data_IF_607696923730
#
_entry.id   IF_607696923730
#
_cell.length_a   1.000
_cell.length_b   1.000
_cell.length_c   1.000
_cell.angle_alpha   90.00
_cell.angle_beta   90.00
_cell.angle_gamma   90.00
#
_symmetry.space_group_name_H-M   'P 1'
#
loop_
_entity.id
_entity.type
_entity.pdbx_description
1 polymer ?
#
# COMPACT_ATOMS: atom_id res chain seq x y z
N UNK A 1 14.21 7.64 -14.02
CA UNK A 1 13.58 7.95 -12.68
C UNK A 1 14.83 8.35 -12.00
N UNK A 2 15.71 9.04 -11.72
CA UNK A 2 16.29 9.27 -10.56
C UNK A 2 16.13 10.89 -10.00
N UNK A 3 14.73 10.35 -9.28
CA UNK A 3 14.27 11.22 -8.68
C UNK A 3 15.03 11.86 -7.44
N UNK A 4 16.08 11.23 -6.94
CA UNK A 4 16.30 11.68 -5.77
C UNK A 4 17.93 12.89 -6.24
N UNK A 5 18.09 13.96 -5.50
CA UNK A 5 19.12 14.70 -5.50
C UNK A 5 20.40 13.55 -5.30
N UNK A 6 21.63 13.46 -5.57
CA UNK A 6 22.51 12.57 -4.95
C UNK A 6 23.04 13.07 -3.65
N UNK A 7 22.46 14.04 -3.05
CA UNK A 7 22.90 14.75 -1.85
C UNK A 7 22.12 14.56 -1.03
N UNK A 8 20.38 13.31 -0.99
CA UNK A 8 19.26 12.62 -0.48
C UNK A 8 19.73 12.00 0.41
N UNK A 9 19.82 11.44 1.32
CA UNK A 9 19.92 10.03 1.72
C UNK A 9 19.18 9.48 2.84
N UNK A 10 18.02 9.18 2.07
CA UNK A 10 16.03 8.99 2.87
C UNK A 10 17.13 7.92 4.02
N UNK A 11 16.48 8.20 4.69
CA UNK A 11 16.51 6.22 5.39
C UNK A 11 15.61 5.84 4.82
N UNK A 12 15.29 4.52 4.80
CA UNK A 12 14.14 3.48 4.11
C UNK A 12 12.81 3.97 4.40
N UNK A 13 12.88 4.66 5.35
CA UNK A 13 10.98 4.98 5.63
C UNK A 13 10.64 6.15 4.81
N UNK A 14 11.44 7.39 4.90
CA UNK A 14 11.67 8.30 3.85
C UNK A 14 11.32 8.11 2.61
N UNK A 15 12.08 7.15 2.44
CA UNK A 15 12.09 6.82 0.56
C UNK A 15 10.36 5.90 0.68
N UNK A 16 9.93 5.31 1.39
CA UNK A 16 8.58 4.80 1.07
C UNK A 16 7.76 6.19 0.95
N UNK A 17 7.64 6.81 1.98
CA UNK A 17 6.93 8.32 2.14
C UNK A 17 6.98 8.66 0.61
N UNK A 18 7.66 9.13 0.36
CA UNK A 18 7.99 9.78 -0.95
C UNK A 18 7.68 8.99 -2.14
N UNK A 19 7.79 7.93 -2.28
CA UNK A 19 6.83 6.75 -3.32
C UNK A 19 5.09 7.01 -3.08
N UNK A 20 4.65 6.57 -1.77
CA UNK A 20 2.96 6.56 -1.51
C UNK A 20 2.83 8.15 -1.58
N UNK A 21 3.31 9.39 -1.55
CA UNK A 21 2.80 10.47 -1.52
C UNK A 21 2.89 10.92 -2.91
N UNK A 22 3.71 10.43 -3.73
CA UNK A 22 3.62 10.92 -5.20
C UNK A 22 2.40 10.62 -5.83
N UNK A 23 1.41 11.63 -6.24
CA UNK A 23 -0.01 10.85 -7.51
C UNK A 23 1.29 10.09 -8.71
N UNK A 24 -0.16 9.59 -8.73
CA UNK A 24 -0.40 8.68 -10.08
C UNK A 24 -0.48 9.98 -11.37
N UNK A 25 0.61 9.14 -12.61
CA UNK A 25 0.18 10.19 -13.61
C UNK A 25 -1.13 10.06 -14.42
N UNK A 26 -1.94 11.10 -14.42
CA UNK A 26 -2.88 11.57 -15.20
C UNK A 26 -3.49 10.69 -16.05
N UNK A 27 -2.31 10.44 -17.18
CA UNK A 27 -2.73 9.24 -18.08
C UNK A 27 -3.39 7.66 -17.49
N UNK A 28 -2.42 7.73 -16.33
CA UNK A 28 -2.56 6.20 -16.43
C UNK A 28 -4.12 5.91 -15.14
N UNK A 29 -4.29 7.33 -14.64
CA UNK A 29 -5.83 7.46 -13.97
C UNK A 29 -7.09 7.20 -14.98
N UNK A 30 -7.02 7.60 -15.37
CA UNK A 30 -7.65 7.99 -16.78
C UNK A 30 -7.59 6.21 -17.47
N UNK A 31 -6.69 5.78 -17.51
CA UNK A 31 -7.20 4.72 -18.00
C UNK A 31 -7.80 3.25 -16.82
N UNK A 32 -7.25 3.37 -15.44
CA UNK A 32 -7.71 2.22 -14.51
C UNK A 32 -8.68 2.60 -13.71
N UNK A 33 -8.79 4.32 -13.37
CA UNK A 33 -9.58 4.62 -12.19
C UNK A 33 -11.02 4.31 -12.55
N UNK A 34 -11.75 4.73 -14.09
CA UNK A 34 -13.04 4.25 -14.10
C UNK A 34 -13.38 2.99 -14.20
N UNK A 35 -12.68 2.02 -14.41
CA UNK A 35 -13.06 0.97 -14.13
C UNK A 35 -13.02 0.41 -12.86
N UNK A 36 -11.82 0.64 -11.93
CA UNK A 36 -11.97 0.91 -10.30
C UNK A 36 -13.23 0.89 -9.45
N UNK A 37 -13.30 2.20 -9.92
CA UNK A 37 -14.48 2.88 -9.16
C UNK A 37 -15.99 2.42 -9.83
N UNK A 38 -15.87 1.94 -10.65
CA UNK A 38 -17.70 1.30 -11.13
C UNK A 38 -17.27 -0.45 -10.06
N UNK A 39 -15.99 -0.70 -9.71
CA UNK A 39 -15.93 -1.76 -9.25
C UNK A 39 -16.39 -1.60 -7.70
N UNK A 40 -16.05 -0.46 -7.06
CA UNK A 40 -16.04 -0.31 -5.82
C UNK A 40 -17.61 0.59 -5.89
N UNK A 41 -18.43 1.06 -6.62
CA UNK A 41 -19.58 2.03 -6.27
C UNK A 41 -20.62 1.77 -5.78
N UNK A 42 -20.81 2.51 -4.74
CA UNK A 42 -22.27 1.41 -3.74
C UNK A 42 -22.17 0.80 -2.70
N UNK A 43 -20.46 0.37 -2.66
CA UNK A 43 -20.24 -0.09 -1.48
C UNK A 43 -19.50 0.45 -0.24
N UNK A 44 -20.23 -0.07 0.94
CA UNK A 44 -19.36 0.03 2.01
C UNK A 44 -17.88 0.26 2.23
N UNK A 45 -16.97 1.34 2.95
CA UNK A 45 -15.69 1.49 2.93
C UNK A 45 -14.73 0.38 3.30
N UNK A 46 -15.78 -0.70 4.01
CA UNK A 46 -14.76 -1.89 4.33
C UNK A 46 -15.04 -2.67 3.15
N UNK A 47 -15.92 -2.63 2.57
CA UNK A 47 -16.21 -3.52 1.47
C UNK A 47 -15.58 -2.67 0.15
N UNK A 48 -14.99 -1.42 0.23
CA UNK A 48 -14.38 -0.84 -1.23
C UNK A 48 -13.13 -1.07 -0.92
N UNK A 49 -12.26 -1.10 0.33
CA UNK A 49 -10.86 -1.14 0.82
C UNK A 49 -10.62 -2.81 0.29
N UNK A 50 -11.51 -3.38 0.89
CA UNK A 50 -11.38 -5.24 0.63
C UNK A 50 -11.56 -5.35 -0.71
N UNK A 51 -12.24 -4.52 -1.63
CA UNK A 51 -12.06 -4.98 -3.00
C UNK A 51 -10.76 -4.68 -3.88
N UNK A 52 -9.96 -3.17 -3.27
CA UNK A 52 -9.17 -2.62 -3.90
C UNK A 52 -7.87 -3.94 -3.52
N UNK A 53 -7.77 -3.96 -1.74
CA UNK A 53 -7.10 -4.86 -1.74
C UNK A 53 -6.78 -6.30 -2.00
N UNK A 54 -7.90 -7.23 -2.47
CA UNK A 54 -8.00 -8.04 -3.05
C UNK A 54 -7.51 -7.88 -4.69
N UNK A 55 -7.77 -6.76 -4.99
CA UNK A 55 -6.85 -6.56 -6.53
C UNK A 55 -5.64 -6.29 -6.66
N UNK A 56 -5.19 -5.78 -5.51
CA UNK A 56 -3.72 -5.66 -5.19
C UNK A 56 -2.95 -7.19 -5.09
N UNK A 57 -3.57 -7.44 -3.78
CA UNK A 57 -3.11 -9.04 -3.74
C UNK A 57 -3.14 -10.16 -4.69
N UNK A 58 -3.62 -9.81 -6.01
CA UNK A 58 -4.08 -11.36 -6.62
C UNK A 58 -4.00 -10.53 -8.56
N UNK A 59 -3.87 -9.40 -8.84
CA UNK A 59 -3.56 -8.76 -9.81
C UNK A 59 -2.04 -8.82 -9.93
N UNK A 60 -0.91 -9.14 -9.22
CA UNK A 60 0.22 -8.84 -9.39
C UNK A 60 1.08 -10.33 -9.38
N UNK A 61 2.32 -11.04 -9.84
CA UNK A 61 3.22 -11.55 -9.68
C UNK A 61 4.24 -11.44 -8.44
N UNK A 62 4.48 -12.45 -7.14
CA UNK A 62 5.61 -11.63 -6.72
C UNK A 62 6.87 -11.97 -6.86
N UNK A 63 7.85 -10.72 -6.79
CA UNK A 63 8.69 -11.96 -7.11
C UNK A 63 9.87 -10.89 -6.04
N UNK A 64 11.32 -11.20 -5.75
CA UNK A 64 12.09 -10.32 -5.03
C UNK A 64 12.51 -9.16 -5.50
N UNK A 65 12.91 -8.24 -5.70
CA UNK A 65 13.93 -7.34 -5.48
C UNK A 65 14.84 -7.67 -6.60
N UNK A 66 16.14 -8.43 -5.72
CA UNK A 66 17.46 -8.84 -5.87
C UNK A 66 17.43 -10.04 -7.26
N UNK A 67 16.42 -10.50 -7.21
CA UNK A 67 16.36 -11.89 -8.39
C UNK A 67 15.69 -11.27 -9.69
N UNK A 68 15.04 -9.84 -9.62
CA UNK A 68 14.64 -9.47 -10.93
C UNK A 68 15.55 -8.37 -11.44
N UNK A 69 15.98 -7.57 -10.40
CA UNK A 69 16.97 -5.99 -10.38
C UNK A 69 18.28 -6.13 -10.32
N UNK A 70 18.52 -7.17 -9.19
CA UNK A 70 19.78 -7.36 -8.90
C UNK A 70 20.13 -6.54 -7.49
N UNK A 71 19.05 -5.72 -7.43
CA UNK A 71 19.22 -4.38 -5.84
C UNK A 71 17.84 -3.83 -5.69
N UNK A 72 17.73 -3.66 -4.34
CA UNK A 72 16.31 -3.58 -3.62
C UNK A 72 15.82 -2.47 -4.61
N UNK A 73 14.51 -1.88 -5.00
CA UNK A 73 14.30 -0.98 -5.68
C UNK A 73 12.51 -0.83 -5.57
N UNK A 74 12.05 0.04 -5.16
CA UNK A 74 10.69 0.58 -4.60
C UNK A 74 10.12 1.03 -5.69
N UNK A 75 8.85 0.64 -6.23
CA UNK A 75 7.76 1.33 -7.56
C UNK A 75 7.12 2.78 -6.97
N UNK A 76 6.91 3.55 -7.59
CA UNK A 76 6.14 4.31 -7.87
C UNK A 76 4.68 3.49 -8.30
N UNK A 77 3.75 3.61 -7.74
CA UNK A 77 2.22 3.10 -7.97
C UNK A 77 1.92 2.86 -9.01
N UNK A 78 2.36 3.78 -10.14
CA UNK A 78 2.22 3.22 -11.66
C UNK A 78 2.96 2.47 -12.27
N UNK A 79 4.19 2.31 -11.43
CA UNK A 79 5.26 1.65 -11.65
C UNK A 79 4.38 -0.35 -11.35
N UNK A 80 4.43 -0.04 -10.61
CA UNK A 80 3.37 -1.57 -10.09
C UNK A 80 2.54 -2.00 -11.28
N UNK A 81 1.75 -1.13 -11.91
CA UNK A 81 0.53 -1.09 -12.50
C UNK A 81 1.54 -1.21 -13.90
N UNK A 82 2.61 -1.28 -14.14
CA UNK A 82 3.10 -1.60 -15.40
C UNK A 82 3.66 -2.99 -15.25
N UNK A 83 4.46 -3.44 -14.89
CA UNK A 83 4.95 -4.32 -14.31
C UNK A 83 4.71 -5.39 -13.52
N UNK A 84 4.90 -6.81 -14.34
CA UNK A 84 4.30 -8.04 -14.25
C UNK A 84 3.97 -8.58 -13.06
N UNK A 85 5.47 -7.91 -11.87
CA UNK A 85 5.77 -8.53 -10.72
C UNK A 85 5.87 -7.50 -9.95
N UNK A 86 6.25 -7.43 -8.49
CA UNK A 86 5.94 -6.45 -7.46
C UNK A 86 6.65 -7.20 -6.06
N UNK A 87 7.08 -6.47 -5.36
CA UNK A 87 6.75 -7.11 -3.94
C UNK A 87 6.07 -6.54 -2.94
N UNK A 88 6.45 -6.70 -1.47
CA UNK A 88 5.78 -6.25 -0.73
C UNK A 88 5.49 -4.28 -0.54
N UNK A 89 6.63 -4.03 -0.60
CA UNK A 89 6.87 -2.50 -0.61
C UNK A 89 5.48 -1.80 -1.76
N UNK A 90 5.90 -2.16 -2.55
CA UNK A 90 5.46 -1.58 -4.30
C UNK A 90 4.02 -2.24 -4.24
N UNK A 91 3.15 -3.26 -3.28
CA UNK A 91 1.79 -3.35 -2.92
C UNK A 91 1.53 -2.53 -2.15
N UNK A 92 2.00 -2.38 -1.11
CA UNK A 92 1.86 -1.71 -0.24
C UNK A 92 1.87 -0.18 -0.36
N UNK A 93 2.30 0.46 -1.41
CA UNK A 93 2.68 1.39 -2.06
C UNK A 93 1.10 2.13 -2.75
N UNK A 94 0.71 0.88 -3.99
CA UNK A 94 0.05 0.93 -4.65
C UNK A 94 -1.01 1.00 -3.50
N UNK A 95 -1.43 0.01 -2.80
CA UNK A 95 -2.78 0.21 -2.24
C UNK A 95 -2.82 1.18 -1.11
N UNK A 96 -2.03 2.01 -0.84
CA UNK A 96 -2.25 3.45 -0.15
C UNK A 96 -2.63 4.50 -1.14
N UNK A 97 -2.28 4.52 -2.57
CA UNK A 97 -2.46 5.08 -3.65
C UNK A 97 -3.84 5.31 -3.80
N UNK A 98 -3.84 4.10 -4.22
CA UNK A 98 -5.71 3.73 -4.16
C UNK A 98 -6.39 3.97 -3.65
N UNK A 99 -6.67 4.08 -2.14
CA UNK A 99 -7.56 4.13 -1.04
C UNK A 99 -7.81 5.11 -0.98
N UNK A 100 -6.56 6.22 -0.82
CA UNK A 100 -6.40 7.52 -0.92
C UNK A 100 -6.76 8.36 -2.09
N UNK A 101 -7.01 7.63 -3.33
CA UNK A 101 -7.59 8.57 -4.31
C UNK A 101 -8.53 8.05 -4.82
N UNK A 102 -9.71 6.87 -4.36
CA UNK A 102 -10.58 6.23 -4.57
C UNK A 102 -11.61 6.98 -3.85
N UNK A 103 -10.89 6.82 -2.58
CA UNK A 103 -11.81 6.18 -1.65
C UNK A 103 -11.95 7.62 -0.44
N UNK A 104 -10.61 8.90 -0.56
CA UNK A 104 -10.45 9.73 0.31
C UNK A 104 -10.05 9.51 1.55
N UNK A 105 -9.61 7.92 1.94
CA UNK A 105 -9.65 7.47 3.38
C UNK A 105 -7.62 8.10 3.67
N UNK A 106 -7.49 8.34 5.16
CA UNK A 106 -6.56 7.99 5.51
C UNK A 106 -5.79 6.88 5.70
N UNK A 107 -4.41 6.83 5.41
CA UNK A 107 -3.49 5.81 5.02
C UNK A 107 -2.29 6.00 5.76
N UNK A 108 -1.89 4.91 6.53
CA UNK A 108 -0.43 5.28 6.83
C UNK A 108 0.73 3.65 6.47
N UNK A 109 1.63 3.22 6.48
CA UNK A 109 2.56 2.71 6.01
C UNK A 109 2.59 1.53 7.03
N UNK A 110 2.84 0.07 7.47
CA UNK A 110 2.98 -0.25 8.63
C UNK A 110 4.12 -0.89 8.37
N UNK A 111 5.25 -0.66 8.67
CA UNK A 111 6.78 -1.56 8.68
C UNK A 111 6.73 -2.61 9.90
N UNK A 112 6.56 -3.80 9.14
CA UNK A 112 7.24 -5.13 10.08
C UNK A 112 8.58 -5.17 9.97
N UNK A 113 9.55 -6.11 11.37
CA UNK A 113 11.05 -6.60 10.60
C UNK A 113 11.18 -7.17 9.12
N UNK A 114 11.61 -6.58 8.31
CA UNK A 114 11.47 -7.57 6.60
C UNK A 114 10.10 -7.28 5.94
N UNK A 115 9.24 -6.92 6.34
CA UNK A 115 7.93 -6.82 5.46
C UNK A 115 7.52 -5.57 5.64
N UNK A 116 6.59 -4.94 4.74
CA UNK A 116 5.58 -4.12 4.49
C UNK A 116 3.91 -3.85 4.42
N UNK A 117 3.23 -3.30 5.12
CA UNK A 117 2.25 -3.48 4.86
C UNK A 117 1.16 -2.32 4.19
N UNK A 118 0.11 -1.78 4.43
CA UNK A 118 -0.59 -0.50 4.34
C UNK A 118 -1.74 -0.89 5.88
N UNK A 119 -2.12 0.17 5.86
CA UNK A 119 -3.23 0.02 7.50
C UNK A 119 -3.98 1.46 6.85
N UNK A 120 -5.08 1.40 7.15
CA UNK A 120 -6.71 2.27 6.50
C UNK A 120 -7.49 2.17 7.64
N UNK A 121 -7.36 4.21 8.02
CA UNK A 121 -8.33 4.70 8.81
C UNK A 121 -9.85 4.81 8.47
N UNK A 122 -10.40 3.71 8.94
CA UNK A 122 -12.22 3.98 8.10
C UNK A 122 -12.54 4.66 9.35
N UNK A 123 -14.10 5.25 9.00
CA UNK A 123 -14.81 6.51 9.52
C UNK A 123 -15.73 5.67 10.19
N UNK A 124 -15.78 4.09 10.45
CA UNK A 124 -17.06 3.15 10.80
C UNK A 124 -15.88 2.50 11.90
N UNK A 125 -16.39 1.62 12.31
CA UNK A 125 -15.50 0.55 13.32
C UNK A 125 -15.52 -0.48 11.73
N UNK A 126 -14.30 -0.99 11.98
CA UNK A 126 -13.66 -2.04 11.41
C UNK A 126 -13.17 -3.44 12.33
N UNK A 127 -12.83 -4.19 12.02
CA UNK A 127 -12.30 -6.05 12.67
C UNK A 127 -11.20 -5.88 12.44
N UNK A 128 -10.54 -6.67 13.50
CA UNK A 128 -9.08 -7.32 13.26
C UNK A 128 -7.79 -6.38 13.76
N UNK A 129 -6.55 -6.76 13.39
CA UNK A 129 -5.60 -6.11 13.93
C UNK A 129 -5.34 -4.72 13.87
N UNK A 130 -5.38 -3.47 14.08
CA UNK A 130 -5.01 -2.40 14.08
C UNK A 130 -4.18 -1.39 14.72
N UNK A 131 -3.37 -0.28 14.70
CA UNK A 131 -2.13 0.11 15.30
C UNK A 131 -3.07 1.85 15.48
N UNK A 132 -2.67 2.32 16.90
CA UNK A 132 -3.12 3.55 16.88
C UNK A 132 -2.38 5.14 16.61
N UNK A 133 -2.41 5.66 16.17
CA UNK A 133 -1.82 6.89 15.90
C UNK A 133 -2.07 8.47 15.54
N UNK A 134 -1.80 9.03 16.24
CA UNK A 134 -2.70 10.52 16.88
C UNK A 134 -3.68 10.35 17.27
N UNK A 135 -4.51 9.60 17.93
CA UNK A 135 -5.92 9.15 18.02
C UNK A 135 -6.40 8.79 17.21
N UNK A 136 -6.42 8.03 16.06
CA UNK A 136 -6.97 7.73 15.08
C UNK A 136 -6.22 6.05 15.14
N UNK A 137 -7.38 5.06 14.76
CA UNK A 137 -6.66 3.61 14.74
C UNK A 137 -6.77 3.52 13.23
N UNK A 138 -5.93 2.54 12.43
CA UNK A 138 -5.44 2.38 11.14
C UNK A 138 -5.92 0.62 11.46
N UNK A 139 -6.68 0.06 10.42
CA UNK A 139 -6.74 -1.38 10.75
C UNK A 139 -5.69 -1.98 9.29
N UNK A 140 -4.78 -3.00 9.68
CA UNK A 140 -3.83 -3.32 8.66
C UNK A 140 -4.84 -4.19 7.34
N UNK A 141 -4.64 -3.26 6.33
CA UNK A 141 -4.61 -4.19 4.67
C UNK A 141 -3.12 -4.64 4.39
N UNK A 142 -3.09 -6.28 4.50
CA UNK A 142 -1.58 -6.66 3.67
C UNK A 142 -2.36 -7.20 2.43
N UNK A 143 -1.38 -6.22 1.53
CA UNK A 143 -1.89 -6.22 -0.01
C UNK A 143 -0.52 -7.38 -0.51
N UNK A 144 0.28 -8.20 0.22
CA UNK A 144 1.39 -9.14 0.14
C UNK A 144 0.36 -10.75 0.37
N UNK A 145 -0.68 -10.72 1.52
CA UNK A 145 -0.91 -12.21 2.35
C UNK A 145 -1.91 -11.89 1.25
N UNK A 146 -2.06 -13.30 0.39
CA UNK A 146 -3.57 -13.80 -0.48
C UNK A 146 -4.41 -13.86 0.06
N UNK A 147 -5.48 -13.16 -0.61
CA UNK A 147 -6.66 -13.37 -0.02
C UNK A 147 -7.06 -13.36 1.21
N UNK A 148 -5.93 -12.97 2.44
CA UNK A 148 -6.03 -12.35 3.70
C UNK A 148 -7.26 -10.39 3.51
N UNK A 149 -8.34 -10.76 4.69
CA UNK A 149 -9.09 -9.89 4.84
C UNK A 149 -8.88 -8.64 5.37
N UNK A 150 -9.23 -7.39 4.86
CA UNK A 150 -8.82 -6.08 6.28
C UNK A 150 -8.90 -7.01 7.52
N UNK A 151 -7.93 -6.32 8.34
CA UNK A 151 -7.39 -6.63 9.51
C UNK A 151 -6.88 -7.92 10.16
N UNK A 152 -6.53 -8.44 8.98
CA UNK A 152 -5.81 -9.58 8.81
C UNK A 152 -3.86 -9.64 8.41
N UNK A 153 -2.87 -9.26 9.14
CA UNK A 153 -1.71 -9.40 8.90
C UNK A 153 -0.85 -10.93 8.17
N UNK A 154 -0.10 -10.79 7.70
CA UNK A 154 0.50 -12.17 7.43
C UNK A 154 1.14 -13.19 8.30
N UNK A 155 0.68 -14.03 8.92
CA UNK A 155 1.03 -14.84 10.02
C UNK A 155 2.63 -14.67 10.25
N UNK A 156 2.74 -14.92 10.89
CA UNK A 156 4.48 -14.76 11.84
C UNK A 156 4.96 -13.67 11.82
N UNK A 157 4.19 -12.37 11.96
CA UNK A 157 4.67 -10.68 12.32
C UNK A 157 4.51 -10.60 13.18
N UNK A 158 5.87 -10.06 14.41
CA UNK A 158 5.49 -9.78 15.82
C UNK A 158 5.03 -8.58 15.57
N UNK A 159 4.26 -7.93 16.77
CA UNK A 159 4.11 -6.33 17.14
C UNK A 159 5.97 -6.33 17.56
N UNK A 160 6.77 -6.93 17.57
CA UNK A 160 8.25 -6.34 17.80
C UNK A 160 8.61 -5.57 16.42
N UNK A 161 8.89 -4.15 17.22
CA UNK A 161 9.43 -3.20 16.35
C UNK A 161 8.94 -2.81 14.92
N UNK A 162 7.90 -3.12 15.06
CA UNK A 162 6.07 -2.67 14.35
C UNK A 162 6.25 -0.81 14.22
N UNK A 163 6.53 -0.64 13.07
CA UNK A 163 6.79 1.02 13.39
C UNK A 163 5.49 1.61 11.82
N UNK A 164 4.65 2.53 12.67
CA UNK A 164 3.62 3.12 11.48
C UNK A 164 4.11 4.54 10.84
N UNK A 165 4.30 4.75 9.61
CA UNK A 165 5.06 5.37 8.92
C UNK A 165 3.38 6.73 7.92
N UNK A 166 3.69 7.87 8.77
CA UNK A 166 2.69 8.54 8.17
C UNK A 166 2.66 8.88 7.15
N UNK A 167 1.91 9.20 5.75
CA UNK A 167 2.10 9.47 5.27
C UNK A 167 0.93 11.35 5.15
N UNK A 168 0.98 12.07 4.31
CA UNK A 168 0.86 13.38 4.32
C UNK A 168 -0.51 13.68 3.16
#
# INVERSE_FOLDING_TARGET
YNVYPTSYKPDQFSRWVVYAETPMNENVKEQIYPTLKQKIEGLSEYEAVSRLLNFVQTGFAYAYDDEVWGYDRSFFAEETLYYPFCDCEDRAILLTRLVRDLLGLECVLVYYPGHLACAVHFTKESSGIFYSLNGKDYTVCDPTFINAPVGMPMPGLGDNGVKLIPIN
#
